data_IF_242191700385
#
_entry.id   IF_242191700385
#
_cell.length_a   1.000
_cell.length_b   1.000
_cell.length_c   1.000
_cell.angle_alpha   90.00
_cell.angle_beta   90.00
_cell.angle_gamma   90.00
#
_symmetry.space_group_name_H-M   'P 1'
#
loop_
_entity.id
_entity.type
_entity.pdbx_description
1 polymer ?
#
# COMPACT_ATOMS: atom_id res chain seq x y z
N UNK A 1 39.34 8.14 11.69
CA UNK A 1 38.72 8.68 12.60
C UNK A 1 37.26 8.31 11.56
N UNK A 2 36.29 7.24 12.65
CA UNK A 2 35.08 6.87 12.24
C UNK A 2 34.54 8.14 11.79
N UNK A 3 33.75 8.47 10.75
CA UNK A 3 33.07 9.85 10.34
C UNK A 3 32.01 9.30 10.49
N UNK A 4 31.34 9.49 12.16
CA UNK A 4 29.66 9.49 12.44
C UNK A 4 28.81 10.32 11.96
N UNK A 5 28.42 10.07 10.89
CA UNK A 5 27.02 11.04 10.38
C UNK A 5 26.21 11.25 11.59
N UNK A 6 25.87 12.97 11.34
CA UNK A 6 25.25 13.75 12.62
C UNK A 6 23.75 13.36 12.61
N UNK A 7 23.27 12.65 12.72
CA UNK A 7 22.08 12.23 12.96
C UNK A 7 20.93 13.25 13.94
N UNK A 8 21.36 13.68 14.40
CA UNK A 8 20.69 14.93 15.70
C UNK A 8 19.73 15.68 15.29
N UNK A 9 19.70 16.04 14.15
CA UNK A 9 18.00 16.85 13.63
C UNK A 9 17.25 16.15 13.39
N UNK A 10 17.36 14.69 12.79
CA UNK A 10 16.60 13.95 12.01
C UNK A 10 16.13 13.39 13.37
N UNK A 11 16.47 12.91 14.17
CA UNK A 11 15.80 12.46 15.89
C UNK A 11 14.52 13.26 16.33
N UNK A 12 15.24 14.70 16.11
CA UNK A 12 14.57 16.06 16.91
C UNK A 12 13.01 15.71 15.66
N UNK A 13 12.97 15.72 14.54
CA UNK A 13 12.00 15.64 13.05
C UNK A 13 10.95 14.29 13.07
N UNK A 14 10.21 14.61 13.20
CA UNK A 14 8.76 13.44 12.74
C UNK A 14 8.17 14.12 11.70
N UNK A 15 8.43 13.10 10.51
CA UNK A 15 8.17 12.68 9.38
C UNK A 15 6.76 12.37 9.24
N UNK A 16 5.62 12.73 8.79
CA UNK A 16 4.24 12.07 8.93
C UNK A 16 3.64 12.04 7.49
N UNK A 17 4.89 11.81 6.42
CA UNK A 17 4.59 12.00 5.17
C UNK A 17 3.66 10.49 4.70
N UNK A 18 3.21 10.51 3.59
CA UNK A 18 2.21 9.70 2.87
C UNK A 18 2.92 8.70 2.37
N UNK A 19 4.35 8.72 1.59
CA UNK A 19 5.46 8.57 0.74
C UNK A 19 5.49 9.36 -0.44
N UNK A 20 6.97 9.37 -0.60
CA UNK A 20 8.11 8.64 0.58
C UNK A 20 7.83 9.37 1.82
N UNK A 21 8.08 7.83 2.73
CA UNK A 21 7.92 7.78 3.99
C UNK A 21 9.26 7.80 4.45
N UNK A 22 9.01 8.17 5.83
CA UNK A 22 10.40 7.70 7.34
C UNK A 22 10.26 6.61 7.15
N UNK A 23 11.98 6.43 7.46
CA UNK A 23 12.76 5.14 7.82
C UNK A 23 13.09 4.76 9.08
N UNK A 24 13.51 3.93 9.66
CA UNK A 24 14.19 3.82 10.81
C UNK A 24 15.90 4.25 10.40
N UNK A 25 16.35 5.22 11.38
CA UNK A 25 17.90 6.01 11.51
C UNK A 25 18.36 5.05 11.66
N UNK A 26 18.42 3.57 12.23
CA UNK A 26 19.10 2.41 12.23
C UNK A 26 19.65 1.89 10.88
N UNK A 27 18.38 1.91 10.07
CA UNK A 27 18.80 1.33 8.70
C UNK A 27 18.97 2.29 7.88
N UNK A 28 18.96 3.22 7.66
CA UNK A 28 19.49 4.51 6.75
C UNK A 28 20.62 4.44 7.25
N UNK A 29 21.78 4.73 8.17
CA UNK A 29 22.90 4.27 9.12
C UNK A 29 23.75 3.25 8.16
N UNK A 30 22.98 2.24 8.02
CA UNK A 30 23.23 0.73 7.78
C UNK A 30 23.62 1.02 6.17
N UNK A 31 22.26 1.60 5.78
CA UNK A 31 22.13 1.72 4.02
C UNK A 31 23.26 2.85 3.35
N UNK A 32 23.36 3.83 4.55
CA UNK A 32 24.95 4.48 3.87
C UNK A 32 25.94 4.01 3.85
N UNK A 33 26.39 3.16 4.93
CA UNK A 33 27.44 2.27 4.56
C UNK A 33 27.51 1.80 3.80
N UNK A 34 26.25 0.62 3.17
CA UNK A 34 26.40 -0.04 2.60
C UNK A 34 26.94 0.70 0.85
N UNK A 35 26.06 1.86 0.95
CA UNK A 35 26.65 2.93 -0.26
C UNK A 35 28.19 3.23 -0.69
N UNK A 36 28.52 3.10 0.32
CA UNK A 36 30.25 3.49 0.69
C UNK A 36 31.21 2.06 0.22
N UNK A 37 30.75 1.39 1.11
CA UNK A 37 31.68 -0.12 1.25
C UNK A 37 30.30 -1.15 1.48
N UNK A 38 29.90 -1.99 0.89
CA UNK A 38 29.04 -3.20 1.08
C UNK A 38 30.13 -4.24 1.81
N UNK A 39 29.60 -4.28 2.80
CA UNK A 39 30.23 -5.30 3.97
C UNK A 39 31.92 -5.85 3.35
N UNK A 40 32.62 -4.90 3.64
CA UNK A 40 34.24 -4.96 3.31
C UNK A 40 34.60 -5.29 1.89
N UNK A 41 33.51 -4.94 0.92
CA UNK A 41 34.11 -5.50 -0.48
C UNK A 41 35.12 -4.16 -1.06
N UNK A 42 35.33 -3.42 -0.27
CA UNK A 42 35.84 -1.93 -1.08
C UNK A 42 35.15 -1.21 -2.23
N UNK A 43 33.70 -1.80 -2.52
CA UNK A 43 32.93 -1.07 -3.38
C UNK A 43 31.73 -0.65 -2.64
N UNK A 44 30.77 0.51 -3.10
CA UNK A 44 29.25 0.82 -2.48
C UNK A 44 28.81 0.05 -3.44
N UNK A 45 27.49 -0.69 -2.53
CA UNK A 45 26.24 -1.60 -3.49
C UNK A 45 25.98 -0.92 -4.64
N UNK A 46 26.24 0.05 -4.88
CA UNK A 46 25.22 0.86 -6.10
C UNK A 46 26.55 0.73 -7.49
N UNK A 47 27.49 0.26 -6.97
CA UNK A 47 28.18 -0.25 -8.30
C UNK A 47 28.73 -1.86 -7.83
N UNK A 48 28.17 -2.41 -7.09
CA UNK A 48 28.19 -3.96 -7.52
C UNK A 48 27.36 -4.29 -8.83
N UNK A 49 28.25 -5.19 -9.67
CA UNK A 49 26.94 -6.02 -10.99
C UNK A 49 25.81 -6.73 -9.61
N UNK A 50 24.83 -5.97 -10.14
CA UNK A 50 23.88 -7.47 -9.79
C UNK A 50 23.47 -8.31 -10.36
N UNK A 51 24.25 -9.36 -11.35
CA UNK A 51 24.74 -10.63 -11.92
C UNK A 51 25.77 -11.22 -10.79
N UNK A 52 26.43 -9.93 -9.48
CA UNK A 52 27.68 -10.68 -8.71
C UNK A 52 26.79 -11.77 -7.63
N UNK A 53 27.31 -12.96 -7.16
CA UNK A 53 27.42 -13.49 -6.30
C UNK A 53 26.85 -12.72 -4.93
N UNK A 54 27.23 -11.74 -4.76
CA UNK A 54 26.95 -10.65 -3.72
C UNK A 54 26.02 -10.39 -3.62
N UNK A 55 25.23 -9.64 -4.67
CA UNK A 55 24.14 -9.48 -5.44
C UNK A 55 22.99 -10.35 -4.84
N UNK A 56 23.08 -11.43 -5.72
CA UNK A 56 22.35 -12.55 -5.21
C UNK A 56 22.17 -12.97 -4.18
N UNK A 57 22.86 -13.08 -3.21
CA UNK A 57 23.05 -13.64 -1.61
C UNK A 57 22.39 -12.52 -1.19
N UNK A 58 22.26 -11.13 -1.74
CA UNK A 58 21.33 -9.83 -0.86
C UNK A 58 20.05 -10.18 -1.33
N UNK A 59 19.76 -10.59 -2.36
CA UNK A 59 18.51 -10.58 -3.19
C UNK A 59 17.62 -12.08 -2.45
N UNK A 60 18.51 -13.03 -1.91
CA UNK A 60 18.12 -14.25 -1.52
C UNK A 60 17.54 -14.11 0.03
N UNK A 61 18.41 -13.22 0.36
CA UNK A 61 18.04 -12.55 1.85
C UNK A 61 16.59 -12.18 2.33
N UNK A 62 16.79 -10.81 1.44
CA UNK A 62 15.44 -10.18 1.35
C UNK A 62 14.20 -10.91 0.88
N UNK A 63 14.17 -11.57 -0.15
CA UNK A 63 13.02 -12.50 -0.11
C UNK A 63 12.67 -13.58 0.94
N UNK A 64 13.91 -14.29 1.58
CA UNK A 64 13.68 -15.24 2.96
C UNK A 64 12.90 -14.27 4.06
N UNK A 65 13.53 -12.89 4.13
CA UNK A 65 12.62 -12.15 5.24
C UNK A 65 11.67 -11.97 4.81
N UNK A 66 11.19 -11.23 3.81
CA UNK A 66 9.93 -10.93 3.56
C UNK A 66 8.87 -12.23 3.28
N UNK A 67 9.32 -13.71 2.85
CA UNK A 67 8.77 -14.81 3.14
C UNK A 67 8.43 -14.94 4.06
N UNK A 68 9.46 -14.74 5.31
CA UNK A 68 8.77 -15.38 7.20
C UNK A 68 8.12 -14.43 7.21
N UNK A 69 7.82 -12.71 7.11
CA UNK A 69 7.23 -11.77 7.80
C UNK A 69 5.53 -12.15 7.06
N UNK A 70 5.90 -12.26 6.24
CA UNK A 70 4.24 -12.35 5.60
C UNK A 70 3.95 -13.92 5.14
N UNK A 71 4.48 -15.34 5.71
CA UNK A 71 3.96 -16.59 5.61
C UNK A 71 3.68 -16.68 4.24
N UNK A 72 4.33 -16.03 3.32
CA UNK A 72 4.20 -16.81 1.79
C UNK A 72 4.64 -17.87 1.83
N UNK A 73 4.02 -18.38 0.62
CA UNK A 73 3.28 -20.23 0.79
C UNK A 73 4.45 -20.40 -0.60
N UNK A 74 4.84 -21.60 -1.19
CA UNK A 74 5.76 -21.62 -2.20
C UNK A 74 4.90 -21.81 -3.61
N UNK A 75 3.52 -22.00 -2.83
CA UNK A 75 2.77 -21.71 -4.54
C UNK A 75 2.95 -20.28 -4.42
N UNK A 76 3.27 -19.60 -4.79
CA UNK A 76 3.61 -17.64 -4.73
C UNK A 76 4.91 -17.76 -5.26
N UNK A 77 5.55 -17.11 -5.94
CA UNK A 77 6.47 -15.77 -6.38
C UNK A 77 6.56 -14.72 -5.87
N UNK A 78 7.56 -14.20 -5.38
CA UNK A 78 8.67 -13.06 -4.74
C UNK A 78 8.79 -12.36 -6.02
N UNK A 79 8.17 -11.47 -6.63
CA UNK A 79 9.36 -10.05 -7.91
C UNK A 79 9.54 -9.23 -7.39
N UNK A 80 10.80 -8.67 -7.49
CA UNK A 80 11.42 -7.59 -7.15
C UNK A 80 10.98 -6.67 -8.34
N UNK A 81 9.97 -5.98 -8.70
CA UNK A 81 9.86 -5.23 -10.09
C UNK A 81 10.15 -3.57 -9.97
N UNK A 82 9.86 -2.93 -10.74
CA UNK A 82 9.90 -1.09 -10.72
C UNK A 82 8.47 -0.65 -11.12
N UNK A 83 8.58 0.36 -11.20
CA UNK A 83 6.86 1.59 -11.66
C UNK A 83 6.57 1.84 -10.67
N UNK A 84 6.73 1.14 -9.45
CA UNK A 84 5.46 1.62 -8.29
C UNK A 84 4.44 0.87 -8.04
N UNK A 85 3.20 1.54 -7.40
CA UNK A 85 2.06 0.87 -7.21
C UNK A 85 1.02 1.13 -8.60
N UNK A 86 1.60 2.14 -9.12
CA UNK A 86 0.73 2.28 -10.37
C UNK A 86 0.96 1.93 -11.51
N UNK A 87 2.22 1.21 -11.76
CA UNK A 87 2.87 0.50 -12.97
C UNK A 87 1.98 -1.47 -12.21
N UNK A 88 1.59 -1.55 -11.14
CA UNK A 88 0.89 -2.64 -11.04
C UNK A 88 -0.49 -2.46 -11.30
N UNK A 89 -1.37 -1.54 -11.49
CA UNK A 89 -2.44 -1.18 -11.15
C UNK A 89 -2.84 -1.97 -13.54
N UNK A 90 -1.47 -1.21 -13.92
CA UNK A 90 -1.54 -2.45 -15.97
C UNK A 90 -0.96 -3.49 -15.37
N UNK A 91 0.21 -3.90 -14.69
CA UNK A 91 0.50 -5.30 -15.17
C UNK A 91 -0.43 -6.21 -14.33
N UNK A 92 -1.20 -6.23 -13.28
CA UNK A 92 -2.00 -6.86 -12.75
C UNK A 92 -2.87 -7.36 -13.55
N UNK A 93 -3.66 -6.17 -14.19
CA UNK A 93 -4.83 -6.81 -15.03
C UNK A 93 -4.40 -7.38 -16.61
N UNK A 94 -3.06 -7.19 -17.09
CA UNK A 94 -2.54 -7.60 -18.03
C UNK A 94 -2.51 -9.11 -17.77
N UNK A 95 -1.53 -9.12 -16.93
CA UNK A 95 -1.21 -10.43 -17.00
C UNK A 95 -2.04 -11.35 -16.85
N UNK A 96 -2.84 -11.19 -15.70
CA UNK A 96 -3.86 -11.95 -15.83
C UNK A 96 -5.22 -12.24 -16.44
N UNK A 97 -5.42 -11.19 -17.43
CA UNK A 97 -6.17 -11.50 -18.92
C UNK A 97 -5.33 -12.34 -19.62
N UNK A 98 -3.71 -12.08 -19.73
CA UNK A 98 -3.06 -13.32 -20.43
C UNK A 98 -3.26 -14.97 -20.04
N UNK A 99 -3.12 -14.84 -18.71
CA UNK A 99 -3.40 -16.22 -17.66
C UNK A 99 -4.87 -17.01 -18.29
N UNK A 100 -6.01 -15.74 -18.33
CA UNK A 100 -7.23 -15.96 -18.49
C UNK A 100 -7.15 -16.49 -19.54
N UNK A 101 -6.52 -16.32 -20.58
CA UNK A 101 -6.97 -16.43 -22.27
C UNK A 101 -5.71 -17.97 -22.96
N UNK A 102 -4.71 -18.09 -21.92
CA UNK A 102 -3.96 -19.39 -21.90
C UNK A 102 -4.63 -20.43 -21.25
N UNK A 103 -5.71 -20.30 -19.84
CA UNK A 103 -6.32 -20.95 -19.32
C UNK A 103 -7.30 -21.89 -19.63
N UNK A 104 -8.25 -20.44 -20.66
CA UNK A 104 -9.51 -20.16 -21.00
C UNK A 104 -9.54 -20.20 -22.89
N UNK A 105 -8.97 -20.91 -23.39
CA UNK A 105 -8.43 -20.98 -24.92
C UNK A 105 -9.76 -20.54 -26.15
N UNK A 106 -10.77 -20.79 -25.59
CA UNK A 106 -12.25 -20.69 -26.43
C UNK A 106 -13.05 -19.58 -26.03
N UNK A 107 -12.66 -18.75 -24.71
CA UNK A 107 -13.49 -17.83 -24.19
C UNK A 107 -13.83 -16.69 -24.81
N UNK A 108 -12.82 -16.20 -25.16
CA UNK A 108 -12.94 -14.98 -26.55
C UNK A 108 -13.69 -15.33 -27.51
N UNK A 109 -14.22 -16.32 -28.34
CA UNK A 109 -14.47 -16.89 -29.33
C UNK A 109 -15.86 -17.47 -28.48
N UNK A 110 -15.98 -17.66 -27.86
CA UNK A 110 -17.31 -18.03 -27.95
C UNK A 110 -17.91 -17.01 -27.25
N UNK A 111 -17.39 -15.84 -26.39
CA UNK A 111 -18.31 -14.71 -25.89
C UNK A 111 -18.26 -13.32 -26.82
N UNK A 112 -18.17 -13.70 -28.16
CA UNK A 112 -18.13 -12.20 -29.29
C UNK A 112 -16.37 -11.49 -29.31
N UNK A 113 -15.58 -12.09 -28.94
CA UNK A 113 -14.22 -11.16 -28.60
C UNK A 113 -14.47 -10.31 -27.42
N UNK A 114 -15.60 -10.86 -26.70
CA UNK A 114 -15.29 -9.55 -25.19
C UNK A 114 -14.79 -10.42 -24.05
N UNK A 115 -13.02 -9.82 -23.66
CA UNK A 115 -12.67 -10.08 -22.61
C UNK A 115 -13.73 -10.42 -21.36
N UNK A 116 -12.88 -11.53 -20.39
CA UNK A 116 -13.54 -11.69 -19.04
C UNK A 116 -13.73 -10.61 -18.27
N UNK A 117 -14.88 -10.56 -17.28
CA UNK A 117 -15.33 -9.16 -16.52
C UNK A 117 -13.49 -9.10 -15.84
N UNK A 118 -13.93 -8.31 -15.18
CA UNK A 118 -12.75 -7.52 -13.89
C UNK A 118 -13.15 -6.81 -12.93
N UNK A 119 -13.56 -7.18 -11.53
CA UNK A 119 -14.01 -6.85 -10.96
C UNK A 119 -13.26 -5.84 -9.72
N UNK A 120 -13.67 -4.86 -9.77
CA UNK A 120 -13.00 -3.73 -9.05
C UNK A 120 -14.01 -3.68 -7.14
N UNK A 121 -13.30 -3.39 -6.39
CA UNK A 121 -14.18 -2.97 -5.22
C UNK A 121 -13.36 -1.58 -5.08
N UNK A 122 -14.67 -0.49 -5.44
CA UNK A 122 -13.81 1.22 -5.35
C UNK A 122 -14.51 1.36 -3.73
N UNK A 123 -13.26 1.76 -3.15
CA UNK A 123 -13.82 1.85 -1.47
C UNK A 123 -12.52 3.61 -1.41
N UNK A 124 -11.53 3.54 -2.34
CA UNK A 124 -10.99 5.13 -2.13
C UNK A 124 -10.11 5.24 -3.86
N UNK A 125 -9.09 6.30 -3.55
CA UNK A 125 -9.11 7.15 -4.93
C UNK A 125 -7.97 6.35 -5.69
N UNK A 126 -7.41 5.02 -5.02
CA UNK A 126 -6.49 4.35 -5.57
C UNK A 126 -7.00 3.36 -6.81
N UNK A 127 -7.94 2.88 -5.57
CA UNK A 127 -8.82 1.58 -6.70
C UNK A 127 -9.13 2.66 -7.91
N UNK A 128 -10.07 3.60 -7.90
CA UNK A 128 -10.90 4.49 -8.11
C UNK A 128 -9.55 4.44 -10.09
N UNK A 129 -8.63 4.75 -9.66
CA UNK A 129 -7.20 5.10 -11.10
C UNK A 129 -7.25 3.46 -11.06
N UNK A 130 -7.28 2.60 -10.68
CA UNK A 130 -7.19 1.59 -11.40
C UNK A 130 -7.98 0.71 -12.12
N UNK A 131 -9.06 1.07 -11.27
CA UNK A 131 -10.01 -0.12 -12.64
C UNK A 131 -9.99 1.37 -13.89
N UNK A 132 -10.01 2.28 -13.46
CA UNK A 132 -9.68 3.75 -15.02
C UNK A 132 -8.63 3.58 -15.82
N UNK A 133 -7.49 2.65 -15.56
CA UNK A 133 -6.26 2.34 -15.84
C UNK A 133 -6.27 1.02 -16.71
N UNK A 134 -7.07 0.33 -15.91
CA UNK A 134 -7.95 -1.35 -16.61
C UNK A 134 -8.69 -1.03 -18.21
N UNK A 135 -9.68 -0.24 -17.98
CA UNK A 135 -10.77 0.28 -18.70
C UNK A 135 -9.41 0.65 -19.93
N UNK A 136 -8.46 1.62 -19.69
CA UNK A 136 -8.28 2.20 -20.42
C UNK A 136 -7.15 1.50 -21.67
N UNK A 137 -6.65 0.26 -21.19
CA UNK A 137 -6.02 -0.95 -21.65
C UNK A 137 -7.04 -1.85 -22.13
N UNK A 138 -8.62 -1.94 -22.14
CA UNK A 138 -9.12 -2.25 -22.80
C UNK A 138 -9.96 -3.46 -22.13
N UNK A 139 -9.38 -3.52 -20.53
CA UNK A 139 -10.18 -4.80 -20.16
C UNK A 139 -11.49 -4.49 -19.54
N UNK A 140 -12.60 -5.83 -19.64
CA UNK A 140 -14.06 -5.81 -19.43
C UNK A 140 -13.90 -5.29 -18.06
N UNK A 141 -13.65 -4.12 -17.84
CA UNK A 141 -13.95 -3.45 -16.00
C UNK A 141 -15.22 -3.19 -15.27
N UNK A 142 -15.75 -3.95 -14.63
CA UNK A 142 -16.50 -3.89 -13.40
C UNK A 142 -16.46 -3.23 -12.48
N UNK A 143 -17.29 -2.07 -12.05
CA UNK A 143 -17.14 -1.70 -10.65
C UNK A 143 -18.21 -2.45 -9.92
N UNK A 144 -17.92 -3.66 -9.03
CA UNK A 144 -18.72 -4.04 -8.33
C UNK A 144 -19.58 -3.44 -6.99
N UNK A 145 -18.38 -2.39 -6.35
CA UNK A 145 -18.49 -1.74 -5.41
C UNK A 145 -18.16 -0.40 -5.94
N UNK A 146 -19.16 1.33 -5.21
CA UNK A 146 -18.47 2.32 -5.16
C UNK A 146 -18.72 2.76 -4.49
N UNK A 147 -17.98 2.82 -3.05
CA UNK A 147 -18.29 3.59 -1.89
C UNK A 147 -18.99 5.27 -2.24
N UNK A 148 -18.49 5.61 -2.48
CA UNK A 148 -19.01 7.08 -3.38
C UNK A 148 -20.59 7.14 -3.35
N UNK A 149 -21.41 6.23 -3.80
CA UNK A 149 -22.83 5.94 -4.55
C UNK A 149 -23.96 5.55 -3.35
N UNK A 150 -22.79 4.97 -2.30
CA UNK A 150 -23.89 4.13 -0.92
C UNK A 150 -24.19 5.64 -0.77
N UNK A 151 -25.96 5.61 0.24
CA UNK A 151 -26.82 6.56 0.89
C UNK A 151 -25.73 7.13 1.70
N UNK A 152 -25.54 8.23 1.59
CA UNK A 152 -25.14 9.22 2.71
C UNK A 152 -23.49 9.63 2.57
N UNK A 153 -22.88 8.83 1.05
CA UNK A 153 -21.96 9.02 0.92
C UNK A 153 -21.42 10.68 0.28
N UNK A 154 -22.35 10.75 -0.51
CA UNK A 154 -22.13 12.52 -0.66
C UNK A 154 -21.36 12.84 -1.98
N UNK A 155 -20.99 11.57 -2.58
CA UNK A 155 -19.84 11.76 -3.55
C UNK A 155 -18.53 11.33 -2.93
N UNK A 156 -18.43 11.18 -1.52
CA UNK A 156 -17.15 11.12 -1.37
C UNK A 156 -16.92 9.60 -0.59
N UNK A 157 -15.56 9.34 -0.51
CA UNK A 157 -14.93 8.41 -0.17
C UNK A 157 -15.08 8.04 1.73
N UNK A 158 -15.47 7.26 2.54
CA UNK A 158 -15.35 7.34 4.06
C UNK A 158 -16.34 6.39 4.35
N UNK A 159 -16.71 5.37 3.98
CA UNK A 159 -17.15 4.03 4.35
C UNK A 159 -16.82 2.87 3.27
N UNK A 160 -17.06 1.52 3.98
CA UNK A 160 -17.03 0.13 2.74
C UNK A 160 -17.96 -0.61 2.93
N UNK A 161 -18.75 -0.21 1.67
CA UNK A 161 -20.61 -1.28 1.77
C UNK A 161 -20.13 -2.64 1.84
N UNK A 162 -21.11 -3.26 2.80
CA UNK A 162 -21.20 -4.61 2.80
C UNK A 162 -20.95 -5.77 1.82
N UNK A 163 -20.24 -6.95 1.18
CA UNK A 163 -20.46 -7.29 0.50
C UNK A 163 -21.93 -7.77 -0.08
N UNK A 164 -23.13 -7.75 0.73
CA UNK A 164 -24.37 -8.12 0.27
C UNK A 164 -24.86 -7.35 -0.87
N UNK A 165 -24.24 -5.89 -1.10
CA UNK A 165 -24.52 -4.47 -1.88
C UNK A 165 -23.56 -5.02 -3.00
N UNK A 166 -22.67 -5.86 -3.22
CA UNK A 166 -21.54 -5.58 -4.11
C UNK A 166 -22.16 -6.23 -5.35
N UNK A 167 -21.69 -5.54 -6.82
CA UNK A 167 -22.45 -6.57 -8.22
C UNK A 167 -21.25 -6.93 -8.51
N UNK A 168 -21.15 -8.36 -8.06
CA UNK A 168 -20.06 -9.01 -8.72
C UNK A 168 -20.61 -9.76 -10.10
N UNK A 169 -19.60 -9.43 -10.88
CA UNK A 169 -19.52 -10.44 -11.99
C UNK A 169 -20.18 -11.84 -11.74
N UNK A 170 -21.11 -12.69 -12.83
CA UNK A 170 -21.15 -14.10 -12.22
C UNK A 170 -20.13 -15.08 -12.09
N UNK A 171 -20.32 -16.18 -11.59
CA UNK A 171 -18.63 -17.07 -11.68
C UNK A 171 -19.33 -17.70 -13.21
N UNK A 172 -20.30 -17.77 -13.60
CA UNK A 172 -20.39 -18.36 -15.11
C UNK A 172 -19.76 -17.86 -16.38
N UNK A 173 -19.57 -16.36 -15.98
CA UNK A 173 -18.83 -15.35 -17.11
C UNK A 173 -17.39 -15.82 -16.95
N UNK A 174 -16.81 -16.36 -15.85
CA UNK A 174 -15.45 -16.51 -15.72
C UNK A 174 -14.36 -15.24 -15.23
N UNK A 175 -14.47 -14.56 -14.28
CA UNK A 175 -14.12 -13.42 -14.04
C UNK A 175 -12.61 -13.70 -14.00
N UNK A 176 -11.65 -12.39 -14.98
CA UNK A 176 -10.14 -12.88 -14.40
C UNK A 176 -9.64 -12.49 -13.32
N UNK A 177 -9.96 -11.58 -12.56
CA UNK A 177 -9.99 -11.30 -11.27
C UNK A 177 -11.06 -10.30 -10.47
N UNK A 178 -10.45 -10.16 -8.92
CA UNK A 178 -11.48 -9.31 -8.18
C UNK A 178 -10.42 -8.64 -7.69
N UNK A 179 -10.60 -7.29 -7.97
CA UNK A 179 -9.03 -6.17 -7.37
C UNK A 179 -9.76 -5.12 -6.08
N UNK A 180 -8.76 -4.73 -5.29
CA UNK A 180 -9.63 -4.22 -4.36
C UNK A 180 -7.85 -3.34 -3.80
N UNK A 181 -8.44 -2.35 -3.03
CA UNK A 181 -6.92 -1.67 -2.24
C UNK A 181 -6.82 -1.55 -0.72
N UNK A 182 -6.59 -2.15 -0.48
CA UNK A 182 -6.58 -2.98 1.66
C UNK A 182 -6.94 -1.81 2.19
N UNK A 183 -5.97 -0.53 1.94
CA UNK A 183 -5.48 0.83 2.76
C UNK A 183 -5.61 1.97 1.37
N UNK A 184 -6.62 2.56 1.73
CA UNK A 184 -6.67 3.91 0.29
C UNK A 184 -5.99 5.36 1.13
N UNK A 185 -4.77 5.09 0.73
CA UNK A 185 -3.75 6.29 1.26
C UNK A 185 -4.61 7.71 1.11
N UNK A 186 -4.74 8.15 0.53
CA UNK A 186 -5.78 9.77 0.32
C UNK A 186 -6.80 9.85 0.98
N UNK A 187 -7.87 8.82 0.91
CA UNK A 187 -9.27 8.78 1.84
C UNK A 187 -9.30 8.27 3.10
N UNK A 188 -8.10 7.55 3.32
CA UNK A 188 -7.81 7.28 4.76
C UNK A 188 -8.65 5.98 5.35
N UNK A 189 -9.51 5.43 4.22
CA UNK A 189 -10.19 4.00 4.43
C UNK A 189 -9.12 3.01 4.29
N UNK A 190 -9.57 2.19 5.46
CA UNK A 190 -9.00 0.44 5.44
C UNK A 190 -9.55 -0.42 5.67
N UNK A 191 -10.00 -1.26 4.74
CA UNK A 191 -10.74 -2.46 5.14
C UNK A 191 -10.69 -2.85 7.03
N UNK A 192 -11.46 -3.38 7.62
CA UNK A 192 -11.56 -3.46 9.17
C UNK A 192 -10.93 -4.14 9.29
N UNK A 193 -10.21 -5.13 10.50
CA UNK A 193 -10.07 -6.28 10.97
C UNK A 193 -11.07 -7.51 10.83
N UNK A 194 -10.70 -8.80 10.59
CA UNK A 194 -9.12 -9.04 10.22
C UNK A 194 -8.53 -8.42 8.77
N UNK A 195 -9.12 -7.55 7.97
CA UNK A 195 -9.11 -7.58 6.58
C UNK A 195 -10.52 -7.52 5.57
N UNK A 196 -10.17 -7.99 4.15
CA UNK A 196 -10.67 -7.85 3.37
C UNK A 196 -11.64 -8.95 3.78
N UNK A 197 -12.99 -8.64 3.35
CA UNK A 197 -14.21 -9.97 3.77
C UNK A 197 -13.80 -10.97 2.84
N UNK A 198 -13.21 -11.83 2.64
CA UNK A 198 -13.14 -13.00 1.78
C UNK A 198 -13.96 -14.00 2.41
N UNK A 199 -14.50 -14.04 3.69
CA UNK A 199 -15.20 -15.31 3.92
C UNK A 199 -16.83 -14.88 3.63
N UNK A 200 -16.78 -12.94 3.50
CA UNK A 200 -18.24 -13.05 2.92
C UNK A 200 -18.93 -13.12 1.62
N UNK A 201 -17.56 -13.62 0.54
CA UNK A 201 -17.84 -13.69 -0.37
C UNK A 201 -18.66 -14.52 -0.96
N UNK A 202 -19.25 -14.85 -2.30
CA UNK A 202 -20.00 -16.28 -2.34
C UNK A 202 -18.17 -17.38 -2.23
N UNK A 203 -19.08 -18.83 -2.43
CA UNK A 203 -17.67 -19.70 -2.03
C UNK A 203 -17.42 -20.10 -3.39
N UNK A 204 -17.96 -20.37 -4.63
CA UNK A 204 -17.99 -20.58 -5.68
C UNK A 204 -17.29 -19.24 -6.32
N UNK A 205 -17.26 -18.02 -6.00
CA UNK A 205 -16.52 -17.04 -7.09
C UNK A 205 -14.92 -16.97 -5.84
N UNK A 206 -14.87 -16.87 -4.68
CA UNK A 206 -14.00 -16.95 -3.86
C UNK A 206 -12.58 -18.15 -4.40
N UNK A 207 -13.46 -19.53 -4.39
CA UNK A 207 -12.37 -20.41 -5.29
C UNK A 207 -12.13 -20.23 -6.17
N UNK A 208 -12.85 -19.56 -7.10
CA UNK A 208 -12.29 -19.68 -8.43
C UNK A 208 -12.07 -18.31 -8.90
N UNK A 209 -12.33 -16.96 -8.73
CA UNK A 209 -11.91 -15.79 -9.21
C UNK A 209 -10.44 -15.52 -8.59
N UNK A 210 -9.65 -14.95 -8.99
CA UNK A 210 -8.56 -14.73 -8.81
C UNK A 210 -8.35 -13.32 -7.77
N UNK A 211 -7.78 -13.15 -6.86
CA UNK A 211 -7.95 -11.88 -5.88
C UNK A 211 -6.71 -11.18 -5.89
N UNK A 212 -6.85 -10.23 -6.41
CA UNK A 212 -6.06 -9.32 -6.31
C UNK A 212 -5.95 -8.22 -5.09
N UNK A 213 -4.60 -7.93 -4.43
CA UNK A 213 -4.79 -6.65 -3.14
C UNK A 213 -4.02 -6.02 -3.59
N UNK A 214 -3.98 -4.85 -4.06
CA UNK A 214 -2.97 -3.30 -3.45
C UNK A 214 -2.78 -2.94 -1.89
N UNK A 215 -1.99 -3.57 -1.71
CA UNK A 215 -1.73 -3.57 0.14
C UNK A 215 -0.37 -2.10 0.31
N UNK A 216 -0.19 -1.65 -0.31
CA UNK A 216 1.20 -0.59 -0.13
C UNK A 216 1.18 0.59 0.95
N UNK A 217 -0.11 0.85 1.17
CA UNK A 217 0.09 1.85 2.29
C UNK A 217 -0.21 1.36 3.54
N UNK A 218 -0.63 -0.57 3.94
CA UNK A 218 -0.52 -0.98 5.05
C UNK A 218 0.13 -2.27 5.27
N UNK A 219 0.70 -2.27 4.17
CA UNK A 219 1.96 -3.46 4.28
C UNK A 219 2.39 -4.24 5.43
N UNK A 220 3.12 -4.99 5.94
CA UNK A 220 3.58 -5.22 7.25
C UNK A 220 2.81 -4.45 8.06
N UNK A 221 1.86 -4.20 8.51
CA UNK A 221 0.86 -3.33 9.61
C UNK A 221 -0.06 -4.24 9.80
N UNK A 222 -0.25 -5.54 9.62
CA UNK A 222 -0.91 -6.43 10.25
C UNK A 222 -0.97 -7.60 9.23
N UNK A 223 -1.07 -8.96 9.60
CA UNK A 223 -1.13 -10.31 8.76
C UNK A 223 -2.12 -9.91 7.38
N UNK A 224 -2.13 -10.83 6.54
CA UNK A 224 -2.58 -11.06 5.55
C UNK A 224 -2.43 -12.29 4.65
N UNK A 225 -3.21 -12.70 4.58
CA UNK A 225 -3.59 -14.17 3.92
C UNK A 225 -2.90 -13.96 2.98
N UNK A 226 -2.06 -14.25 2.28
CA UNK A 226 -1.25 -14.74 1.10
C UNK A 226 -1.90 -15.47 0.25
N UNK A 227 -1.98 -16.84 0.91
CA UNK A 227 -2.28 -18.23 0.43
C UNK A 227 -3.83 -18.12 -0.32
N UNK A 228 -4.57 -16.92 0.51
CA UNK A 228 -6.08 -16.55 -0.28
C UNK A 228 -5.78 -15.60 -1.47
N UNK A 229 -5.17 -15.10 -1.61
CA UNK A 229 -4.57 -13.95 -2.73
C UNK A 229 -4.23 -14.23 -4.24
N UNK A 230 -4.48 -14.73 -5.18
CA UNK A 230 -3.76 -14.84 -6.40
C UNK A 230 -2.59 -13.83 -6.64
N UNK A 231 -2.98 -12.49 -6.17
CA UNK A 231 -1.90 -11.58 -6.19
C UNK A 231 -1.99 -10.46 -5.05
N UNK A 232 -0.96 -10.27 -4.12
CA UNK A 232 -0.20 -9.45 -3.03
C UNK A 232 0.40 -8.20 -3.66
N UNK A 233 0.24 -7.15 -3.79
CA UNK A 233 1.54 -6.04 -3.85
C UNK A 233 1.29 -5.14 -3.28
N UNK A 234 2.73 -4.16 -3.23
CA UNK A 234 3.08 -3.16 -2.57
C UNK A 234 4.35 -2.26 -3.25
N UNK A 235 4.25 -1.11 -3.14
CA UNK A 235 5.00 -0.23 -3.27
C UNK A 235 6.02 0.05 -2.04
N UNK A 236 7.48 0.15 -2.30
CA UNK A 236 8.19 -0.16 -1.04
C UNK A 236 8.06 1.44 -0.08
N UNK A 237 7.53 2.42 -0.53
CA UNK A 237 8.09 4.00 -0.41
C UNK A 237 7.02 4.27 0.82
N UNK A 238 6.46 3.59 1.12
CA UNK A 238 5.19 3.64 2.32
C UNK A 238 5.70 2.72 3.88
N UNK A 239 5.57 1.78 3.65
CA UNK A 239 6.00 1.14 4.83
C UNK A 239 7.21 0.49 4.92
N UNK A 240 7.92 -0.06 4.02
CA UNK A 240 9.37 -0.92 3.86
C UNK A 240 10.39 -0.32 3.43
N UNK A 241 10.60 0.41 2.90
CA UNK A 241 11.60 1.08 2.23
C UNK A 241 11.63 2.33 1.12
N UNK A 242 12.49 2.94 0.13
CA UNK A 242 12.79 4.47 -0.75
C UNK A 242 11.80 3.92 -1.52
N UNK A 243 11.74 4.78 -2.10
CA UNK A 243 10.94 4.92 -3.97
C UNK A 243 11.88 3.61 -4.52
N UNK A 244 12.14 3.43 -5.96
CA UNK A 244 12.59 2.53 -6.39
C UNK A 244 11.82 0.95 -6.71
N UNK A 245 11.61 0.38 -5.74
CA UNK A 245 11.07 -1.00 -5.41
C UNK A 245 10.21 -1.62 -5.34
N UNK A 246 9.34 -1.89 -6.10
CA UNK A 246 7.83 -2.28 -6.08
C UNK A 246 7.91 -4.19 -5.47
N UNK A 247 7.52 -4.20 -4.74
CA UNK A 247 7.44 -6.00 -4.58
C UNK A 247 5.66 -6.82 -4.79
N UNK A 248 5.57 -7.62 -6.29
CA UNK A 248 4.87 -8.35 -6.26
C UNK A 248 4.66 -9.89 -5.82
N UNK A 249 3.78 -10.42 -4.73
CA UNK A 249 3.44 -11.67 -4.68
C UNK A 249 2.79 -12.26 -5.28
N UNK A 250 3.06 -13.31 -6.58
CA UNK A 250 1.86 -13.97 -7.51
C UNK A 250 2.02 -15.68 -7.43
N UNK A 251 0.56 -15.75 -7.38
CA UNK A 251 0.64 -17.33 -7.38
C UNK A 251 1.32 -17.72 -8.90
N UNK A 252 1.78 -18.85 -8.74
CA UNK A 252 2.59 -19.47 -9.57
C UNK A 252 2.08 -20.07 -10.52
N UNK A 253 0.85 -20.26 -10.64
CA UNK A 253 -0.33 -20.64 -11.60
C UNK A 253 -0.94 -20.29 -12.66
N UNK A 254 -0.36 -18.78 -12.29
CA UNK A 254 -0.98 -17.08 -12.73
C UNK A 254 0.07 -16.85 -13.31
N UNK A 255 1.57 -17.00 -13.32
CA UNK A 255 2.53 -16.32 -14.44
C UNK A 255 2.80 -17.29 -15.26
N UNK A 256 1.93 -16.70 -16.52
CA UNK A 256 1.76 -17.81 -17.85
C UNK A 256 3.23 -17.00 -18.84
N UNK A 257 3.45 -17.94 -20.11
CA UNK A 257 4.01 -17.20 -21.26
C UNK A 257 2.56 -16.15 -21.99
N UNK A 258 2.43 -14.99 -21.62
CA UNK A 258 1.62 -13.69 -22.28
C UNK A 258 1.12 -13.93 -23.84
N UNK A 259 2.27 -14.73 -24.54
CA UNK A 259 2.42 -14.99 -26.25
C UNK A 259 1.62 -15.80 -26.69
N UNK A 260 1.71 -17.01 -25.58
CA UNK A 260 0.98 -18.02 -25.71
C UNK A 260 -0.51 -17.75 -25.43
N UNK A 261 -1.24 -16.51 -24.81
CA UNK A 261 -2.69 -15.86 -24.63
C UNK A 261 -2.38 -15.30 -26.03
N UNK A 262 -2.11 -14.32 -27.20
CA UNK A 262 -2.24 -14.02 -27.69
C UNK A 262 -3.22 -14.36 -28.84
N UNK A 263 -2.70 -15.90 -29.11
CA UNK A 263 -3.25 -16.63 -30.07
C UNK A 263 -4.94 -17.12 -29.69
N UNK A 264 -5.36 -16.46 -28.22
CA UNK A 264 -6.75 -17.09 -27.93
C UNK A 264 -7.41 -15.27 -27.11
N UNK A 265 -7.05 -14.21 -28.16
CA UNK A 265 -7.49 -13.09 -27.19
C UNK A 265 -6.89 -12.37 -26.35
N UNK A 266 -6.01 -13.10 -25.81
CA UNK A 266 -4.97 -12.07 -24.47
C UNK A 266 -4.14 -10.59 -24.72
N UNK A 267 -3.83 -10.00 -24.02
CA UNK A 267 -2.93 -9.12 -24.30
C UNK A 267 -2.03 -8.96 -24.68
N UNK A 268 -1.22 -8.18 -25.20
CA UNK A 268 0.35 -7.90 -25.58
C UNK A 268 0.26 -7.95 -24.60
N UNK A 269 1.84 -7.62 -24.11
CA UNK A 269 2.05 -7.29 -22.31
C UNK A 269 3.26 -6.58 -22.87
N UNK A 270 3.90 -5.50 -22.31
CA UNK A 270 5.47 -4.46 -22.74
C UNK A 270 5.89 -5.60 -21.83
N UNK A 271 7.67 -6.17 -22.05
CA UNK A 271 8.48 -7.16 -21.88
C UNK A 271 8.19 -6.75 -20.41
N UNK A 272 8.54 -5.12 -20.08
CA UNK A 272 8.98 -5.29 -18.58
C UNK A 272 8.12 -5.36 -17.39
N UNK A 273 6.80 -5.82 -17.57
CA UNK A 273 5.28 -6.03 -17.28
C UNK A 273 5.19 -7.30 -17.24
N UNK A 274 6.05 -8.52 -17.77
CA UNK A 274 5.97 -9.88 -17.95
C UNK A 274 6.34 -10.55 -16.45
N UNK A 275 5.52 -10.96 -15.75
CA UNK A 275 5.44 -11.52 -14.12
C UNK A 275 6.76 -12.80 -14.65
N UNK A 276 6.25 -13.59 -15.52
CA UNK A 276 7.25 -14.45 -16.10
C UNK A 276 9.04 -14.23 -16.56
N UNK A 277 8.82 -13.06 -17.12
CA UNK A 277 10.08 -12.72 -17.77
C UNK A 277 10.63 -12.19 -16.12
N UNK A 278 10.17 -11.98 -14.83
CA UNK A 278 10.73 -11.65 -13.76
C UNK A 278 10.99 -12.73 -12.55
N UNK A 279 10.16 -13.49 -13.12
CA UNK A 279 10.07 -15.36 -12.50
C UNK A 279 11.59 -15.65 -12.81
N UNK A 280 11.49 -16.09 -14.48
CA UNK A 280 12.47 -16.67 -14.60
C UNK A 280 14.05 -16.31 -14.26
N UNK A 281 14.17 -15.06 -14.50
CA UNK A 281 15.47 -14.37 -14.22
C UNK A 281 15.72 -13.85 -12.44
N UNK A 282 14.72 -14.59 -11.78
CA UNK A 282 14.72 -14.05 -10.78
C UNK A 282 14.71 -12.27 -10.16
N UNK A 283 14.00 -11.79 -10.44
CA UNK A 283 13.82 -10.64 -11.20
C UNK A 283 14.91 -9.44 -11.14
N UNK A 284 15.69 -10.45 -12.10
CA UNK A 284 16.98 -9.87 -12.93
C UNK A 284 16.79 -9.59 -13.89
N UNK A 285 15.74 -9.98 -15.02
CA UNK A 285 15.81 -9.29 -15.97
C UNK A 285 16.40 -8.15 -16.85
N UNK A 286 16.07 -7.26 -15.99
CA UNK A 286 17.39 -6.11 -16.15
C UNK A 286 17.72 -5.32 -15.00
N UNK A 287 18.64 -4.39 -14.79
CA UNK A 287 19.33 -4.01 -13.69
C UNK A 287 17.88 -3.46 -12.70
N UNK A 288 18.13 -4.06 -11.60
CA UNK A 288 17.41 -3.89 -10.81
C UNK A 288 17.27 -1.97 -10.08
N UNK A 289 16.47 -1.74 -8.85
CA UNK A 289 16.27 -0.65 -8.32
C UNK A 289 17.85 -1.30 -7.07
N UNK A 290 18.39 -1.66 -7.30
CA UNK A 290 19.48 -2.51 -5.76
C UNK A 290 19.53 -2.11 -4.35
N UNK A 291 19.59 -0.39 -4.46
CA UNK A 291 19.56 0.42 -3.21
C UNK A 291 18.26 0.22 -2.71
N UNK A 292 17.21 0.52 -3.10
CA UNK A 292 16.30 0.06 -2.94
C UNK A 292 15.75 -1.08 -1.98
N UNK A 293 16.22 -2.23 -3.34
CA UNK A 293 16.20 -3.64 -3.02
C UNK A 293 16.71 -3.56 -1.42
N UNK A 294 18.19 -3.49 -0.95
CA UNK A 294 19.21 -3.33 0.29
C UNK A 294 18.20 -2.41 1.05
N UNK A 295 17.93 -1.21 1.41
CA UNK A 295 16.79 -0.60 2.02
C UNK A 295 15.70 -1.10 2.93
N UNK A 296 15.09 -1.78 1.78
CA UNK A 296 13.66 -2.81 2.10
C UNK A 296 14.10 -4.17 3.25
N UNK A 297 15.54 -4.51 2.66
CA UNK A 297 15.85 -6.39 2.91
C UNK A 297 15.96 -5.76 4.75
N UNK A 298 16.79 -4.36 4.53
CA UNK A 298 17.39 -3.77 6.13
C UNK A 298 15.76 -3.30 6.89
N UNK A 299 15.10 -3.06 6.41
CA UNK A 299 13.80 -2.93 7.11
C UNK A 299 13.02 -4.11 7.24
N UNK A 300 13.13 -5.01 6.70
CA UNK A 300 12.17 -6.62 6.85
C UNK A 300 13.25 -7.20 7.89
N UNK A 301 14.32 -6.88 8.42
CA UNK A 301 15.51 -7.70 8.90
C UNK A 301 15.14 -7.20 10.25
N UNK A 302 15.14 -5.88 10.64
CA UNK A 302 14.78 -5.31 11.54
C UNK A 302 13.26 -5.15 12.25
N UNK A 303 12.17 -5.07 11.11
CA UNK A 303 10.84 -5.43 11.49
C UNK A 303 11.26 -7.43 12.27
N UNK A 304 11.73 -8.31 12.01
CA UNK A 304 11.89 -9.61 12.65
C UNK A 304 12.37 -9.85 13.35
N UNK A 305 13.77 -8.92 13.71
CA UNK A 305 14.76 -9.55 14.71
C UNK A 305 14.65 -8.13 15.97
N UNK A 306 13.97 -7.37 15.76
CA UNK A 306 14.30 -6.39 16.38
C UNK A 306 12.64 -4.98 17.10
N UNK A 307 11.73 -5.85 16.07
CA UNK A 307 10.61 -5.15 16.36
C UNK A 307 9.39 -6.22 16.50
N UNK A 308 9.19 -7.61 16.67
CA UNK A 308 8.61 -8.55 17.13
C UNK A 308 7.65 -9.10 15.60
N UNK A 309 8.34 -8.65 14.54
CA UNK A 309 7.79 -8.78 13.36
C UNK A 309 6.24 -8.52 12.70
N UNK A 310 5.10 -9.01 11.68
CA UNK A 310 4.04 -8.65 12.11
C UNK A 310 3.33 -8.20 12.74
N UNK A 311 3.32 -9.01 13.93
CA UNK A 311 2.29 -9.15 14.87
C UNK A 311 2.61 -8.09 16.10
N UNK A 312 3.68 -7.83 16.29
CA UNK A 312 4.12 -6.57 16.76
C UNK A 312 3.81 -5.24 16.25
N UNK A 313 4.39 -4.89 14.87
CA UNK A 313 3.78 -4.17 13.61
C UNK A 313 2.74 -3.95 14.10
N UNK A 314 1.35 -5.12 13.93
CA UNK A 314 -0.10 -4.76 14.59
C UNK A 314 -0.57 -4.39 15.54
N UNK A 315 0.30 -4.47 16.55
CA UNK A 315 -0.59 -3.80 18.13
C UNK A 315 0.26 -2.22 17.90
N UNK A 316 1.63 -2.31 17.71
CA UNK A 316 1.97 -0.58 17.54
C UNK A 316 0.97 -0.21 16.65
N UNK A 317 1.04 -0.42 15.60
CA UNK A 317 -0.24 0.09 14.51
C UNK A 317 -1.11 0.81 15.00
N UNK A 318 -2.29 -0.54 15.98
CA UNK A 318 -2.99 -0.07 16.99
C UNK A 318 -3.20 0.71 18.02
N UNK A 319 -2.65 0.60 18.84
CA UNK A 319 -1.94 1.71 19.51
C UNK A 319 -1.67 3.38 19.13
N UNK A 320 -0.56 3.26 18.08
CA UNK A 320 -0.88 4.95 17.60
C UNK A 320 -1.93 5.34 16.93
N UNK A 321 -3.00 4.53 16.19
CA UNK A 321 -4.20 4.90 15.64
C UNK A 321 -5.38 4.68 16.69
N UNK A 322 -5.28 4.42 18.01
CA UNK A 322 -6.16 4.66 18.70
C UNK A 322 -5.76 5.98 19.76
N UNK A 323 -4.46 6.03 19.94
CA UNK A 323 -3.84 7.63 20.37
C UNK A 323 -5.02 8.79 19.55
N UNK A 324 -4.23 8.96 18.15
CA UNK A 324 -5.11 9.71 17.20
C UNK A 324 -6.43 9.66 17.35
N UNK A 325 -7.33 8.96 16.84
CA UNK A 325 -8.82 8.88 16.93
C UNK A 325 -9.55 9.01 18.38
N UNK A 326 -8.46 8.94 19.23
CA UNK A 326 -8.91 9.23 20.84
C UNK A 326 -8.91 10.82 20.70
N UNK A 327 -8.13 11.42 20.28
CA UNK A 327 -7.81 13.17 20.07
C UNK A 327 -8.81 13.58 19.28
N UNK A 328 -9.24 13.35 18.57
CA UNK A 328 -10.53 13.59 17.02
C UNK A 328 -11.75 13.55 17.97
N UNK A 329 -11.67 12.33 19.01
CA UNK A 329 -13.36 11.83 19.08
C UNK A 329 -13.58 12.91 20.46
N UNK A 330 -11.91 13.40 21.43
CA UNK A 330 -12.08 14.48 22.71
C UNK A 330 -12.33 15.76 22.04
N UNK A 331 -12.06 15.86 20.49
CA UNK A 331 -11.72 17.25 20.26
C UNK A 331 -13.13 17.84 20.32
N UNK A 332 -14.25 17.79 20.63
CA UNK A 332 -16.10 18.14 20.36
C UNK A 332 -16.45 18.66 19.12
N UNK A 333 -15.96 18.24 17.81
CA UNK A 333 -16.04 18.91 16.45
C UNK A 333 -14.71 19.70 15.96
N UNK A 334 -13.91 19.82 17.09
CA UNK A 334 -12.78 20.72 16.16
C UNK A 334 -12.04 19.84 15.45
N UNK A 335 -11.55 18.82 15.54
CA UNK A 335 -11.17 17.48 14.46
C UNK A 335 -12.01 16.69 13.45
N UNK A 336 -12.31 16.94 12.57
CA UNK A 336 -13.64 15.89 12.10
C UNK A 336 -13.50 15.33 11.09
N UNK A 337 -13.18 13.75 11.26
CA UNK A 337 -12.90 12.68 10.83
C UNK A 337 -13.12 12.37 9.73
N UNK A 338 -12.41 12.09 8.10
CA UNK A 338 -12.90 12.44 7.06
C UNK A 338 -14.00 10.87 6.41
N UNK A 339 -13.41 10.01 7.56
CA UNK A 339 -13.82 8.40 7.10
C UNK A 339 -14.98 8.22 8.17
N UNK A 340 -16.13 8.35 7.53
CA UNK A 340 -17.67 8.35 8.74
C UNK A 340 -17.70 6.62 9.30
N UNK A 341 -17.08 6.50 8.90
CA UNK A 341 -17.56 4.97 9.44
C UNK A 341 -16.40 4.44 10.10
N UNK A 342 -16.69 4.64 11.44
CA UNK A 342 -15.39 4.03 12.56
C UNK A 342 -14.66 2.94 12.24
N UNK A 343 -15.21 1.93 11.94
CA UNK A 343 -14.77 0.36 11.57
C UNK A 343 -13.77 0.67 10.72
N UNK A 344 -14.39 1.49 9.22
CA UNK A 344 -13.44 1.53 8.29
C UNK A 344 -11.79 2.62 7.98
N UNK A 345 -11.66 3.42 9.44
CA UNK A 345 -10.95 4.27 9.66
C UNK A 345 -9.45 3.69 9.38
N UNK A 346 -8.69 4.44 8.56
CA UNK A 346 -7.22 3.63 8.90
C UNK A 346 -6.56 4.07 9.82
N UNK A 347 -5.45 2.79 9.78
CA UNK A 347 -4.55 2.92 11.02
C UNK A 347 -3.15 3.44 10.30
N UNK A 348 -3.14 3.77 9.33
CA UNK A 348 -1.98 4.11 8.80
C UNK A 348 -1.92 5.82 8.13
N UNK A 349 -2.97 6.06 7.98
CA UNK A 349 -3.22 7.13 7.53
C UNK A 349 -4.44 7.79 7.65
N UNK A 350 -4.38 8.44 8.99
CA UNK A 350 -5.33 9.09 9.71
C UNK A 350 -5.95 10.34 8.42
N UNK A 351 -7.15 10.56 8.24
CA UNK A 351 -7.37 11.79 7.63
C UNK A 351 -8.49 12.46 8.19
N UNK A 352 -8.00 14.23 8.29
CA UNK A 352 -9.45 14.93 9.03
C UNK A 352 -9.12 16.02 8.54
N UNK A 353 -10.69 17.04 8.98
CA UNK A 353 -10.62 18.21 8.74
C UNK A 353 -10.61 19.01 10.24
N UNK A 354 -10.50 20.10 10.00
CA UNK A 354 -10.83 21.27 11.21
C UNK A 354 -11.64 22.04 10.55
N UNK A 355 -12.27 22.11 11.92
CA UNK A 355 -13.28 23.22 12.25
C UNK A 355 -13.79 23.94 13.70
N UNK A 356 -14.35 25.29 13.64
CA UNK A 356 -14.55 26.04 14.60
C UNK A 356 -15.57 25.05 15.20
N UNK A 357 -16.17 25.33 17.22
CA UNK A 357 -16.91 24.45 17.57
C UNK A 357 -18.36 25.00 17.04
N UNK A 358 -18.76 23.53 17.03
CA UNK A 358 -20.69 23.85 16.69
C UNK A 358 -20.53 24.12 15.02
N UNK A 359 -19.78 24.33 13.95
CA UNK A 359 -19.64 24.80 12.66
C UNK A 359 -20.06 23.11 12.16
N UNK A 360 -19.17 21.89 12.11
CA UNK A 360 -19.07 20.98 11.91
C UNK A 360 -18.91 21.26 10.40
N UNK A 361 -17.92 22.17 9.93
CA UNK A 361 -17.94 22.40 8.32
C UNK A 361 -16.32 22.65 8.67
N UNK A 362 -15.49 22.42 7.50
CA UNK A 362 -14.17 22.79 7.53
C UNK A 362 -14.01 24.07 7.27
N UNK A 363 -12.95 24.32 7.77
CA UNK A 363 -12.00 25.66 7.98
C UNK A 363 -10.70 25.42 7.42
N UNK A 364 -10.23 26.22 6.32
CA UNK A 364 -9.03 26.40 5.66
C UNK A 364 -8.16 26.92 6.62
N UNK A 365 -8.33 28.13 7.24
CA UNK A 365 -7.34 28.68 7.79
C UNK A 365 -7.14 28.11 9.05
N UNK A 366 -8.12 27.50 10.01
CA UNK A 366 -7.57 26.34 10.81
C UNK A 366 -6.63 25.40 10.52
N UNK A 367 -6.77 25.02 9.51
CA UNK A 367 -6.10 23.69 8.53
C UNK A 367 -4.32 24.17 8.31
N UNK A 368 -4.45 25.56 7.95
CA UNK A 368 -2.96 25.71 7.99
C UNK A 368 -2.62 26.59 8.79
N UNK A 369 -2.98 26.66 9.95
CA UNK A 369 -2.67 27.14 11.25
C UNK A 369 -2.15 25.60 11.79
N UNK A 370 -2.80 24.87 11.90
CA UNK A 370 -2.36 23.55 12.32
C UNK A 370 -1.05 22.69 12.03
N UNK A 371 -1.36 23.04 10.17
CA UNK A 371 0.15 22.90 9.82
C UNK A 371 1.28 23.53 10.19
N UNK A 372 0.88 24.62 10.66
CA UNK A 372 2.14 25.69 10.75
C UNK A 372 2.59 25.14 12.25
N UNK A 373 1.86 24.88 13.75
CA UNK A 373 2.21 24.74 14.30
C UNK A 373 3.07 23.33 14.69
N UNK A 374 2.43 22.69 13.84
CA UNK A 374 2.87 21.13 13.48
C UNK A 374 4.16 21.24 13.42
N UNK A 375 4.79 22.12 12.57
CA UNK A 375 6.14 22.55 11.97
C UNK A 375 7.19 23.20 13.13
N UNK A 376 6.41 24.31 13.71
CA UNK A 376 6.84 24.87 14.70
C UNK A 376 7.43 23.76 16.01
N UNK A 377 6.19 22.42 16.02
CA UNK A 377 6.87 21.35 17.17
C UNK A 377 7.57 20.19 16.21
N UNK A 378 8.45 20.37 14.93
CA UNK A 378 9.31 19.73 14.59
C UNK A 378 8.18 18.73 13.53
N UNK A 379 7.23 18.47 13.18
CA UNK A 379 6.37 18.07 13.08
C UNK A 379 5.86 18.13 11.75
N UNK A 380 6.20 17.81 10.37
CA UNK A 380 6.38 17.72 9.43
C UNK A 380 5.08 16.70 8.24
N UNK A 381 5.11 17.59 6.98
CA UNK A 381 4.23 16.84 5.84
C UNK A 381 3.07 16.22 6.52
N UNK A 382 2.71 16.64 7.16
CA UNK A 382 1.10 17.09 7.31
C UNK A 382 -0.65 17.08 6.85
N UNK A 383 0.02 18.31 5.70
CA UNK A 383 -1.12 18.96 4.93
C UNK A 383 -1.43 17.30 3.98
N UNK A 384 -2.99 17.43 4.24
CA UNK A 384 -3.76 16.51 3.14
C UNK A 384 -3.65 16.45 1.94
N UNK A 385 -4.05 15.24 1.03
CA UNK A 385 -3.74 15.27 -0.42
C UNK A 385 -4.42 16.74 -1.12
N UNK A 386 -3.99 16.94 -2.08
CA UNK A 386 -4.43 18.43 -2.71
C UNK A 386 -5.65 17.46 -3.31
N UNK A 387 -6.64 16.80 -3.66
CA UNK A 387 -7.74 16.41 -3.78
C UNK A 387 -8.66 16.42 -3.16
N UNK A 388 -8.62 16.47 -1.61
CA UNK A 388 -8.94 16.29 -0.67
C UNK A 388 -9.24 16.94 0.36
N UNK A 389 -7.99 17.93 0.49
CA UNK A 389 -8.06 19.16 1.82
C UNK A 389 -7.06 18.43 2.77
N UNK A 390 -7.47 18.82 3.83
CA UNK A 390 -7.48 18.90 5.17
C UNK A 390 -5.96 18.23 5.56
N UNK A 391 -6.03 17.53 6.72
CA UNK A 391 -4.88 17.19 7.13
C UNK A 391 -4.72 15.66 7.18
N UNK A 392 -3.35 15.01 7.03
CA UNK A 392 -3.61 13.33 7.06
C UNK A 392 -1.91 13.11 7.81
N UNK A 393 -2.21 12.41 8.77
CA UNK A 393 -1.24 11.74 9.51
C UNK A 393 -0.76 10.48 9.09
N UNK A 394 0.40 10.41 8.30
CA UNK A 394 0.72 9.21 8.19
C UNK A 394 1.77 8.73 9.65
N UNK A 395 0.84 7.20 9.91
CA UNK A 395 0.98 6.40 11.10
C UNK A 395 2.05 5.03 11.07
N UNK A 396 3.34 5.40 9.90
CA UNK A 396 3.91 4.09 8.82
C UNK A 396 4.76 3.41 10.13
N UNK A 397 5.45 1.88 9.87
CA UNK A 397 5.59 1.00 11.17
C UNK A 397 7.01 2.25 11.72
N UNK A 398 7.32 2.83 10.67
CA UNK A 398 8.78 3.79 11.30
C UNK A 398 8.29 4.69 12.01
N UNK A 399 7.09 5.57 12.37
CA UNK A 399 7.24 6.05 13.05
C UNK A 399 6.41 5.43 14.49
N UNK A 400 7.03 5.65 15.69
CA UNK A 400 7.38 5.21 17.24
C UNK A 400 6.00 6.11 17.81
N UNK A 401 5.68 5.23 18.67
CA UNK A 401 4.18 5.71 19.68
C UNK A 401 5.15 6.83 20.15
N UNK A 402 6.30 7.03 20.76
CA UNK A 402 6.40 8.68 21.55
C UNK A 402 5.99 9.58 20.63
N UNK A 403 6.82 9.35 19.22
CA UNK A 403 6.49 10.60 18.20
C UNK A 403 4.81 11.03 17.76
N UNK A 404 4.02 9.72 18.20
CA UNK A 404 2.76 9.59 17.98
C UNK A 404 2.41 10.47 19.25
N UNK A 405 2.55 10.23 20.47
CA UNK A 405 2.45 10.92 21.80
C UNK A 405 2.26 12.58 21.38
N UNK A 406 3.50 12.95 21.07
CA UNK A 406 3.99 14.44 20.58
C UNK A 406 2.75 15.06 19.24
N UNK A 407 2.52 14.32 18.10
CA UNK A 407 1.58 14.80 17.47
C UNK A 407 0.35 14.61 18.50
N UNK A 408 -0.06 13.96 19.20
CA UNK A 408 -1.67 13.61 20.05
C UNK A 408 -1.47 14.97 21.25
N UNK A 409 -0.45 15.29 21.61
CA UNK A 409 -0.16 16.47 22.27
C UNK A 409 -0.11 18.09 22.07
N UNK A 410 0.21 18.08 20.54
CA UNK A 410 -0.25 19.11 19.96
C UNK A 410 -1.41 19.32 19.12
N UNK A 411 -2.03 18.17 18.75
CA UNK A 411 -3.83 18.36 18.77
C UNK A 411 -4.12 18.48 19.53
N UNK A 412 -4.15 17.78 21.00
CA UNK A 412 -5.04 18.56 22.01
C UNK A 412 -5.08 20.06 22.40
N UNK A 413 -3.83 20.30 22.45
CA UNK A 413 -3.02 22.37 22.49
C UNK A 413 -4.22 22.61 21.43
N UNK A 414 -3.50 22.73 20.19
CA UNK A 414 -4.43 23.24 19.47
C UNK A 414 -6.17 23.28 19.40
N UNK A 415 -7.13 21.86 19.51
CA UNK A 415 -8.10 22.14 19.85
C UNK A 415 -8.65 22.64 21.11
N UNK A 416 -7.70 23.10 21.94
CA UNK A 416 -8.49 24.10 23.49
C UNK A 416 -7.94 25.26 22.98
N UNK A 417 -7.36 25.76 22.21
CA UNK A 417 -6.69 27.39 21.86
C UNK A 417 -7.99 27.36 20.05
N UNK A 418 -8.47 26.33 19.77
CA UNK A 418 -9.52 26.89 18.90
C UNK A 418 -10.59 27.32 19.98
N UNK A 419 -11.19 26.64 20.98
CA UNK A 419 -12.32 26.51 21.83
C UNK A 419 -12.04 27.43 22.32
N UNK A 420 -10.78 28.10 22.75
CA UNK A 420 -10.77 29.46 23.79
C UNK A 420 -10.84 30.62 22.81
N UNK A 421 -11.20 30.61 21.38
CA UNK A 421 -11.26 31.37 20.47
C UNK A 421 -9.63 31.91 20.72
N UNK A 422 -8.48 31.08 20.64
CA UNK A 422 -6.95 31.64 20.71
C UNK A 422 -5.88 31.66 19.14
N UNK A 423 -6.91 31.64 18.12
CA UNK A 423 -6.79 31.28 17.08
C UNK A 423 -7.21 31.68 16.05
#
# INVERSE_FOLDING_TARGET
MTNTLDVTKREQTINLGAGPSSLPTSVLLEAAQGILDYRGTGMGLTELSHRSKTFQALMDKTEADLRALMSVPDTHAVLFLQGGGTEQFSATALNLLAAHAVHNPDYFATNGNQGPPCDYAVTGSWTAKAVKEASRLGANANVAVDARKVQGAGGKFGSIPPVSEWKLSPVASKPAMLYYCDNETVDGVEYPNPGFPLDQLPEDYRKTVPIVADCSSNILSRPIDVAAHAIVFFGAQKNVGPSGVTVAIVRKDLIVDPDAGVAHGGPRIPTTLVYKNMLDNGSLYNTPSMFAIYASGLVFDDLLRNKGGVAGATERSAQKAALIYGVIEASEGVFLPTVRQASARSRMNVTFRISKPGQNQPDEALEDAFVKRCAEANIVQVKGHRSVGGVRTSLYNAVTIEQTQKLAEVMKTFARDVKESKL
#
